data_IF_296692962070
#
_entry.id   IF_296692962070
#
_cell.length_a   1.000
_cell.length_b   1.000
_cell.length_c   1.000
_cell.angle_alpha   90.00
_cell.angle_beta   90.00
_cell.angle_gamma   90.00
#
_symmetry.space_group_name_H-M   'P 1'
#
loop_
_entity.id
_entity.type
_entity.pdbx_description
1 polymer ?
#
# COMPACT_ATOMS: atom_id res chain seq x y z
N UNK A 1 10.93 -54.17 21.23
CA UNK A 1 11.06 -52.93 21.16
C UNK A 1 9.73 -52.40 21.76
N UNK A 2 10.15 -51.50 22.83
CA UNK A 2 9.01 -50.83 23.30
C UNK A 2 8.27 -49.87 22.70
N UNK A 3 6.99 -49.91 22.66
CA UNK A 3 6.36 -48.64 21.79
C UNK A 3 6.39 -47.62 23.39
N UNK A 4 6.93 -47.01 22.89
CA UNK A 4 7.41 -45.45 23.38
C UNK A 4 5.52 -45.37 23.25
N UNK A 5 4.73 -45.04 24.16
CA UNK A 5 3.47 -44.17 23.54
C UNK A 5 3.24 -42.76 23.38
N UNK A 6 2.78 -42.29 22.43
CA UNK A 6 3.56 -41.09 21.61
C UNK A 6 2.91 -39.91 22.57
N UNK A 7 3.36 -39.14 23.62
CA UNK A 7 1.94 -38.37 24.74
C UNK A 7 1.44 -37.32 23.51
N UNK A 8 0.79 -37.03 24.24
CA UNK A 8 -0.13 -35.85 22.94
C UNK A 8 0.16 -34.41 23.94
N UNK A 9 0.12 -32.89 23.32
CA UNK A 9 0.37 -33.15 21.89
C UNK A 9 1.40 -34.12 21.22
N UNK A 10 1.23 -34.32 20.10
CA UNK A 10 2.39 -35.17 18.54
C UNK A 10 3.08 -33.91 17.95
N UNK A 11 4.27 -33.56 18.41
CA UNK A 11 5.12 -32.85 17.64
C UNK A 11 6.50 -32.82 18.32
N UNK A 12 7.52 -32.56 17.28
CA UNK A 12 8.65 -32.09 17.83
C UNK A 12 9.05 -31.06 18.21
N UNK A 13 7.97 -29.62 18.04
CA UNK A 13 8.23 -28.45 17.77
C UNK A 13 8.77 -27.84 19.56
N UNK A 14 9.28 -26.71 19.75
CA UNK A 14 9.40 -25.87 20.81
C UNK A 14 7.92 -25.91 22.18
N UNK A 15 6.83 -25.24 21.35
CA UNK A 15 5.46 -25.23 21.37
C UNK A 15 4.97 -26.43 22.32
N UNK A 16 4.65 -27.75 20.88
CA UNK A 16 4.56 -29.13 21.46
C UNK A 16 5.10 -29.45 22.92
N UNK A 17 6.21 -29.22 23.03
CA UNK A 17 6.85 -29.46 24.47
C UNK A 17 6.53 -28.82 25.21
N UNK A 18 6.42 -27.73 25.21
CA UNK A 18 6.10 -26.37 26.66
C UNK A 18 4.64 -26.93 26.81
N UNK A 19 3.91 -27.26 26.02
CA UNK A 19 1.80 -27.16 26.08
C UNK A 19 2.63 -28.88 26.77
N UNK A 20 2.89 -29.55 26.42
CA UNK A 20 3.28 -31.05 27.24
C UNK A 20 3.53 -31.05 28.66
N UNK A 21 4.27 -30.02 28.76
CA UNK A 21 5.29 -29.96 30.43
C UNK A 21 4.41 -29.19 31.05
N UNK A 22 3.52 -28.39 30.83
CA UNK A 22 2.96 -27.05 31.48
C UNK A 22 1.91 -27.99 32.23
N UNK A 23 2.37 -27.48 33.97
CA UNK A 23 1.13 -27.44 34.68
C UNK A 23 -0.38 -27.13 34.39
N UNK A 24 -0.99 -27.51 33.88
CA UNK A 24 -2.70 -27.07 33.19
C UNK A 24 -3.58 -27.32 34.30
N UNK A 25 -2.90 -28.11 35.00
CA UNK A 25 -4.04 -27.83 36.53
C UNK A 25 -4.00 -26.75 37.36
N UNK A 26 -2.95 -26.08 37.08
CA UNK A 26 -3.13 -24.47 37.92
C UNK A 26 -3.87 -23.54 36.91
N UNK A 27 -4.29 -24.00 35.99
CA UNK A 27 -4.88 -23.09 34.85
C UNK A 27 -6.41 -23.70 34.80
N UNK A 28 -7.38 -22.22 34.51
CA UNK A 28 -8.71 -22.65 33.68
C UNK A 28 -9.19 -23.64 33.01
N UNK A 29 -8.08 -24.04 32.49
CA UNK A 29 -8.13 -25.14 31.47
C UNK A 29 -7.96 -26.39 32.11
N UNK A 30 -7.95 -26.14 32.97
CA UNK A 30 -7.44 -27.68 33.85
C UNK A 30 -6.50 -28.56 33.52
N UNK A 31 -6.52 -30.06 33.58
CA UNK A 31 -5.11 -31.25 33.40
C UNK A 31 -5.50 -31.44 31.82
N UNK A 32 -4.61 -31.36 31.16
CA UNK A 32 -4.34 -31.48 29.52
C UNK A 32 -4.69 -32.92 29.25
N UNK A 33 -5.12 -34.23 30.21
CA UNK A 33 -6.06 -35.38 30.40
C UNK A 33 -7.27 -35.10 30.03
N UNK A 34 -7.80 -34.26 30.53
CA UNK A 34 -9.64 -33.78 30.50
C UNK A 34 -9.64 -32.58 29.40
N UNK A 35 -8.88 -32.26 28.71
CA UNK A 35 -8.93 -31.45 27.84
C UNK A 35 -10.15 -31.77 27.09
N UNK A 36 -11.16 -31.54 26.10
CA UNK A 36 -11.96 -31.94 25.13
C UNK A 36 -11.45 -31.91 23.98
N UNK A 37 -12.07 -32.93 23.06
CA UNK A 37 -11.35 -33.43 21.70
C UNK A 37 -11.36 -32.41 21.07
N UNK A 38 -12.37 -31.43 21.06
CA UNK A 38 -12.11 -30.19 19.64
C UNK A 38 -11.02 -29.54 20.04
N UNK A 39 -11.07 -28.84 21.35
CA UNK A 39 -9.56 -28.34 21.92
C UNK A 39 -8.05 -29.35 21.28
N UNK A 40 -8.63 -30.61 21.46
CA UNK A 40 -6.99 -31.24 21.30
C UNK A 40 -6.80 -31.29 19.49
N UNK A 41 -7.80 -31.33 19.46
CA UNK A 41 -7.55 -31.45 17.53
C UNK A 41 -7.72 -30.32 16.98
N UNK A 42 -7.32 -28.78 17.21
CA UNK A 42 -7.11 -27.57 17.42
C UNK A 42 -6.24 -27.74 17.65
N UNK A 43 -5.75 -27.75 18.94
CA UNK A 43 -4.37 -27.82 19.29
C UNK A 43 -3.14 -28.57 18.15
N UNK A 44 -3.51 -29.99 17.57
CA UNK A 44 -2.84 -30.42 16.85
C UNK A 44 -2.41 -29.46 15.71
N UNK A 45 -3.75 -29.08 14.98
CA UNK A 45 -3.66 -28.28 13.79
C UNK A 45 -2.70 -26.95 13.88
N UNK A 46 -2.98 -26.74 14.83
CA UNK A 46 -2.01 -25.23 15.26
C UNK A 46 -0.48 -25.44 15.20
N UNK A 47 -0.51 -26.82 15.90
CA UNK A 47 1.26 -27.29 16.04
C UNK A 47 1.75 -27.48 15.21
N UNK A 48 0.59 -28.05 13.82
CA UNK A 48 1.48 -28.80 12.36
C UNK A 48 1.40 -27.41 11.54
N UNK A 49 0.99 -26.26 11.79
CA UNK A 49 0.81 -25.66 10.42
C UNK A 49 2.07 -24.76 10.71
N UNK A 50 2.51 -24.13 9.75
CA UNK A 50 4.02 -23.08 9.51
C UNK A 50 3.49 -22.06 9.50
N UNK A 51 2.04 -21.84 9.11
CA UNK A 51 1.59 -20.00 9.39
C UNK A 51 1.22 -19.70 10.95
N UNK A 52 1.63 -18.86 11.34
CA UNK A 52 1.61 -18.16 12.37
C UNK A 52 0.34 -18.19 13.11
N UNK A 53 0.16 -18.74 14.20
CA UNK A 53 -1.60 -19.43 14.81
C UNK A 53 -1.44 -19.43 16.26
N UNK A 54 -2.51 -18.15 17.05
CA UNK A 54 -2.70 -18.62 18.69
C UNK A 54 -4.25 -19.21 18.26
N UNK A 55 -4.27 -19.35 19.48
CA UNK A 55 -5.87 -19.93 19.88
C UNK A 55 -6.08 -19.63 21.54
N UNK A 56 -7.67 -19.23 21.66
CA UNK A 56 -8.29 -18.56 22.60
C UNK A 56 -8.99 -19.30 23.64
N UNK A 57 -9.24 -19.76 24.23
CA UNK A 57 -10.31 -20.50 24.99
C UNK A 57 -10.54 -20.45 26.35
N UNK A 58 -11.60 -20.83 26.39
CA UNK A 58 -12.88 -20.51 27.52
C UNK A 58 -13.10 -18.99 27.88
N UNK A 59 -13.96 -18.93 28.84
CA UNK A 59 -14.19 -17.48 29.07
C UNK A 59 -13.36 -16.51 30.03
N UNK A 60 -11.87 -17.37 30.23
CA UNK A 60 -10.46 -16.82 31.07
C UNK A 60 -9.84 -16.66 29.96
N UNK A 61 -10.67 -16.62 28.56
CA UNK A 61 -9.30 -16.86 27.07
C UNK A 61 -8.56 -17.16 27.42
N UNK A 62 -8.07 -18.53 27.74
CA UNK A 62 -6.53 -18.82 27.76
C UNK A 62 -5.60 -19.00 26.62
N UNK A 63 -4.65 -18.59 26.47
CA UNK A 63 -4.02 -18.33 25.08
C UNK A 63 -2.98 -19.22 24.98
N UNK A 64 -3.14 -20.14 23.81
CA UNK A 64 -2.34 -21.16 23.31
C UNK A 64 -1.45 -20.54 21.76
N UNK A 65 -0.59 -20.85 21.67
CA UNK A 65 0.42 -20.56 20.41
C UNK A 65 1.38 -21.51 20.11
N UNK A 66 1.49 -21.66 18.30
CA UNK A 66 2.54 -22.14 17.54
C UNK A 66 3.80 -21.81 17.51
N UNK A 67 4.91 -22.77 17.38
CA UNK A 67 6.47 -22.25 17.48
C UNK A 67 6.22 -20.44 16.35
N UNK A 68 5.86 -20.65 15.16
CA UNK A 68 5.61 -19.68 14.16
C UNK A 68 4.83 -18.40 14.94
N UNK A 69 4.22 -18.57 16.04
CA UNK A 69 3.87 -17.34 16.52
C UNK A 69 4.64 -16.31 17.65
N UNK A 70 5.87 -17.02 18.01
CA UNK A 70 6.37 -16.48 19.21
C UNK A 70 7.49 -15.95 18.48
N UNK A 71 7.55 -15.36 17.24
CA UNK A 71 8.16 -13.89 16.93
C UNK A 71 7.35 -12.93 17.13
N UNK A 72 6.43 -12.77 17.32
CA UNK A 72 5.11 -11.80 17.61
C UNK A 72 5.89 -11.76 18.94
N UNK A 73 5.21 -12.45 20.17
CA UNK A 73 5.58 -12.28 21.52
C UNK A 73 6.98 -12.31 21.68
N UNK A 74 7.89 -12.21 21.25
CA UNK A 74 9.27 -11.87 21.57
C UNK A 74 9.48 -10.42 22.11
N UNK A 75 9.11 -9.81 21.55
CA UNK A 75 8.74 -8.11 21.83
C UNK A 75 8.30 -8.04 23.51
N UNK A 76 7.49 -8.89 23.68
CA UNK A 76 6.92 -8.33 25.05
C UNK A 76 7.21 -9.41 25.93
N UNK A 77 8.78 -10.17 25.90
CA UNK A 77 8.93 -11.01 26.88
C UNK A 77 8.42 -11.52 27.64
N UNK A 78 7.04 -12.04 27.14
CA UNK A 78 6.34 -12.68 27.90
C UNK A 78 6.23 -13.99 28.06
N UNK A 79 5.81 -14.71 29.44
CA UNK A 79 5.41 -16.57 29.17
C UNK A 79 4.34 -16.16 28.93
N UNK A 80 3.50 -16.39 27.97
CA UNK A 80 2.17 -16.11 27.18
C UNK A 80 1.32 -17.35 27.79
N UNK A 81 1.98 -18.59 27.73
CA UNK A 81 1.39 -19.90 27.42
C UNK A 81 0.69 -19.88 28.38
N UNK A 82 -0.60 -20.49 28.63
CA UNK A 82 -1.49 -20.90 30.09
C UNK A 82 -1.60 -19.36 30.46
N UNK A 83 -1.70 -18.46 29.82
CA UNK A 83 -2.24 -17.44 30.48
C UNK A 83 -3.44 -16.59 29.89
N UNK A 84 -4.40 -16.15 30.55
CA UNK A 84 -5.20 -14.92 29.88
C UNK A 84 -4.78 -14.39 28.71
N UNK A 85 -5.65 -14.51 27.59
CA UNK A 85 -4.76 -13.40 26.47
C UNK A 85 -5.19 -11.86 26.76
N UNK A 86 -6.31 -11.77 27.14
CA UNK A 86 -6.46 -10.19 27.82
C UNK A 86 -4.72 -9.31 28.91
N UNK A 87 -4.23 -10.37 29.36
CA UNK A 87 -2.80 -10.36 30.02
C UNK A 87 -1.52 -10.37 28.97
N UNK A 88 -1.93 -11.10 28.10
CA UNK A 88 -0.82 -11.27 26.77
C UNK A 88 -1.18 -10.05 25.84
N UNK A 89 -1.86 -9.33 26.04
CA UNK A 89 -2.18 -8.27 24.63
C UNK A 89 -2.34 -6.98 25.72
N UNK A 90 -2.74 -7.17 26.74
CA UNK A 90 -2.86 -5.89 27.86
C UNK A 90 -2.54 -4.66 26.83
N UNK A 91 -1.63 -4.37 25.98
CA UNK A 91 -1.14 -3.51 26.07
C UNK A 91 -2.33 -2.83 24.17
N UNK A 92 -2.19 -4.01 23.87
CA UNK A 92 -3.22 -3.73 22.67
C UNK A 92 -4.74 -4.05 22.66
N UNK A 93 -4.95 -4.43 23.96
CA UNK A 93 -6.45 -5.10 24.73
C UNK A 93 -7.49 -4.24 24.04
N UNK A 94 -7.78 -3.05 23.46
CA UNK A 94 -8.39 -2.51 23.17
C UNK A 94 -8.88 -2.74 21.63
N UNK A 95 -8.02 -3.21 20.85
CA UNK A 95 -8.44 -3.50 19.64
C UNK A 95 -8.55 -5.34 19.60
N UNK A 96 -7.82 -5.96 20.42
CA UNK A 96 -8.15 -7.47 20.43
C UNK A 96 -9.42 -8.07 21.19
N UNK A 97 -9.86 -6.61 22.21
CA UNK A 97 -11.43 -7.29 22.75
C UNK A 97 -12.34 -7.59 21.99
N UNK A 98 -12.34 -6.93 20.99
CA UNK A 98 -13.74 -6.49 20.23
C UNK A 98 -13.65 -7.71 19.06
N UNK A 99 -12.21 -8.06 18.48
CA UNK A 99 -12.10 -8.91 17.90
C UNK A 99 -12.53 -10.33 18.17
N UNK A 100 -12.20 -10.80 19.56
CA UNK A 100 -12.67 -11.92 20.30
C UNK A 100 -13.79 -12.06 20.87
N UNK A 101 -14.20 -10.86 21.13
CA UNK A 101 -15.96 -10.65 21.51
C UNK A 101 -16.76 -11.36 20.51
N UNK A 102 -16.07 -11.13 18.85
CA UNK A 102 -17.25 -11.05 17.96
C UNK A 102 -16.71 -12.54 17.53
N UNK A 103 -15.61 -12.93 17.82
CA UNK A 103 -15.34 -14.90 17.66
C UNK A 103 -15.81 -15.55 18.64
N UNK A 104 -15.93 -14.87 19.80
CA UNK A 104 -16.74 -15.47 20.52
C UNK A 104 -18.21 -15.67 20.60
N UNK A 105 -18.81 -14.53 19.83
CA UNK A 105 -19.89 -14.73 19.45
C UNK A 105 -20.46 -15.31 17.88
N UNK A 106 -19.92 -16.50 17.69
CA UNK A 106 -19.30 -17.00 16.10
C UNK A 106 -19.61 -16.05 14.63
N UNK A 107 -19.16 -15.35 14.95
CA UNK A 107 -18.30 -14.02 14.09
C UNK A 107 -17.36 -14.46 13.33
N UNK A 108 -16.93 -14.55 12.19
CA UNK A 108 -15.77 -14.92 11.33
C UNK A 108 -14.74 -13.16 11.06
N UNK A 109 -13.98 -12.72 11.03
CA UNK A 109 -13.43 -11.84 10.59
C UNK A 109 -12.26 -11.74 9.83
N UNK A 110 -12.15 -10.97 8.62
CA UNK A 110 -10.65 -10.64 8.43
C UNK A 110 -10.23 -9.45 8.62
N UNK A 111 -8.77 -9.04 8.84
CA UNK A 111 -8.39 -8.22 9.11
C UNK A 111 -7.47 -8.04 8.07
N UNK A 112 -7.59 -7.26 6.84
CA UNK A 112 -6.11 -7.05 5.95
C UNK A 112 -4.93 -5.83 6.83
N UNK A 113 -4.14 -6.53 6.28
CA UNK A 113 -2.77 -5.36 6.52
C UNK A 113 -2.44 -4.92 7.68
N UNK A 114 -2.74 -5.60 8.40
CA UNK A 114 -2.61 -5.21 10.37
C UNK A 114 -1.12 -5.20 10.35
N UNK A 115 -0.48 -4.09 10.83
CA UNK A 115 1.02 -3.73 11.17
C UNK A 115 0.92 -4.17 12.71
N UNK A 116 1.91 -5.48 12.85
CA UNK A 116 2.79 -5.83 13.92
C UNK A 116 4.56 -5.32 13.92
N UNK A 117 5.05 -4.94 15.13
CA UNK A 117 6.11 -4.82 14.98
C UNK A 117 6.54 -6.38 15.57
N UNK A 118 7.52 -6.84 14.69
CA UNK A 118 8.44 -8.46 14.64
C UNK A 118 9.63 -8.34 14.85
N UNK A 119 10.15 -8.62 16.03
CA UNK A 119 11.44 -9.27 16.15
C UNK A 119 12.19 -10.18 15.89
N UNK A 120 13.15 -9.56 14.34
CA UNK A 120 13.77 -10.45 13.77
C UNK A 120 15.45 -10.09 13.96
N UNK A 121 16.05 -11.38 14.51
CA UNK A 121 17.91 -11.36 14.29
C UNK A 121 17.82 -9.76 16.01
N UNK A 122 16.88 -9.85 16.48
CA UNK A 122 17.13 -8.95 17.51
C UNK A 122 16.92 -7.70 17.16
N UNK A 123 16.25 -7.10 16.02
CA UNK A 123 15.96 -5.61 15.21
C UNK A 123 14.43 -6.01 15.03
N UNK A 124 13.86 -4.92 15.74
CA UNK A 124 12.15 -4.71 15.53
C UNK A 124 11.95 -4.03 14.63
N UNK A 125 10.94 -5.05 13.79
CA UNK A 125 10.40 -4.59 12.52
C UNK A 125 9.03 -4.09 12.32
N UNK A 126 8.69 -3.32 11.27
CA UNK A 126 7.28 -2.96 10.81
C UNK A 126 7.05 -4.59 10.13
N UNK A 127 6.15 -5.18 10.21
CA UNK A 127 5.59 -6.15 9.09
C UNK A 127 4.28 -5.99 9.21
N UNK A 128 3.42 -6.21 7.69
CA UNK A 128 1.85 -6.55 7.45
C UNK A 128 1.40 -7.99 7.83
N UNK A 129 0.53 -7.75 8.37
CA UNK A 129 -0.49 -9.15 8.48
C UNK A 129 -1.73 -9.41 8.05
N UNK A 130 -2.22 -10.07 7.11
CA UNK A 130 -3.91 -10.56 7.15
C UNK A 130 -3.81 -11.27 8.42
N UNK A 131 -4.85 -11.47 9.28
CA UNK A 131 -5.33 -11.40 10.05
C UNK A 131 -7.09 -12.02 10.33
N UNK A 132 -6.98 -13.63 10.35
CA UNK A 132 -8.24 -14.18 10.70
C UNK A 132 -9.10 -14.45 11.65
N UNK A 133 -9.71 -14.33 12.36
CA UNK A 133 -10.42 -14.68 13.69
C UNK A 133 -11.61 -15.96 12.77
N UNK A 134 -11.30 -17.20 13.67
CA UNK A 134 -12.61 -18.12 13.09
C UNK A 134 -12.82 -18.31 14.58
N UNK A 135 -14.24 -18.99 15.02
CA UNK A 135 -14.77 -19.21 16.20
C UNK A 135 -14.29 -21.01 16.28
N UNK A 136 -14.29 -20.86 17.53
CA UNK A 136 -14.07 -22.96 17.64
C UNK A 136 -15.35 -23.09 18.53
N UNK A 137 -16.05 -24.14 17.64
CA UNK A 137 -17.06 -25.14 18.11
C UNK A 137 -16.36 -26.36 18.88
N UNK A 138 -16.99 -25.96 20.33
CA UNK A 138 -17.13 -27.60 21.15
C UNK A 138 -17.80 -29.18 20.64
N UNK A 139 -17.91 -29.80 21.14
CA UNK A 139 -18.69 -30.92 20.92
C UNK A 139 -20.47 -30.87 21.00
N UNK A 140 -20.33 -29.93 21.98
CA UNK A 140 -21.87 -29.67 22.13
C UNK A 140 -22.30 -28.39 21.33
N UNK A 141 -21.45 -27.93 19.99
CA UNK A 141 -21.60 -27.04 18.92
C UNK A 141 -22.06 -25.73 19.45
N UNK A 142 -21.16 -25.13 20.39
CA UNK A 142 -20.89 -23.93 21.34
C UNK A 142 -19.86 -23.26 20.94
N UNK A 143 -19.50 -22.01 20.67
CA UNK A 143 -18.32 -21.48 20.49
C UNK A 143 -17.49 -21.74 21.79
N UNK A 144 -16.69 -22.17 21.65
CA UNK A 144 -15.39 -22.24 23.11
C UNK A 144 -14.49 -21.92 22.87
N UNK A 145 -13.94 -21.25 22.08
CA UNK A 145 -12.80 -20.55 21.32
C UNK A 145 -12.55 -19.60 20.32
N UNK A 146 -11.37 -18.83 20.10
CA UNK A 146 -11.40 -18.18 18.90
C UNK A 146 -10.14 -18.56 18.32
N UNK A 147 -9.78 -18.77 16.86
CA UNK A 147 -8.42 -19.47 16.61
C UNK A 147 -8.11 -18.10 15.51
N UNK A 148 -6.88 -17.51 15.88
CA UNK A 148 -6.34 -16.78 14.90
C UNK A 148 -5.39 -16.98 14.36
N UNK A 149 -5.25 -16.54 13.15
CA UNK A 149 -4.33 -17.27 12.26
C UNK A 149 -3.80 -15.68 11.61
N UNK A 150 -2.49 -15.68 11.60
CA UNK A 150 -1.80 -14.47 10.74
C UNK A 150 -0.86 -14.83 9.68
N UNK A 151 -0.77 -14.16 8.14
CA UNK A 151 -0.47 -14.55 7.54
C UNK A 151 0.13 -13.27 6.78
N UNK A 152 1.84 -13.15 6.76
CA UNK A 152 2.28 -12.49 6.60
C UNK A 152 1.85 -11.83 5.01
N UNK A 153 1.49 -10.39 4.66
CA UNK A 153 1.58 -9.69 3.29
C UNK A 153 2.81 -8.69 3.33
N UNK A 154 3.69 -8.60 4.16
CA UNK A 154 4.79 -7.50 3.94
C UNK A 154 5.04 -7.24 2.49
N UNK A 155 5.64 -8.07 1.68
CA UNK A 155 6.36 -8.03 0.59
C UNK A 155 4.94 -7.40 -0.28
N UNK A 156 4.06 -8.48 -0.55
CA UNK A 156 2.73 -7.71 -1.19
C UNK A 156 2.68 -5.95 -1.07
N UNK A 157 2.73 -5.96 0.34
CA UNK A 157 2.15 -4.36 0.73
C UNK A 157 3.10 -3.34 0.19
N UNK A 158 4.27 -3.33 0.61
CA UNK A 158 5.28 -2.85 0.13
C UNK A 158 5.53 -2.87 -1.46
N UNK A 159 5.20 -3.93 -2.43
CA UNK A 159 5.45 -3.64 -3.77
C UNK A 159 3.92 -2.93 -4.06
N UNK A 160 2.52 -3.24 -3.58
CA UNK A 160 1.78 -2.13 -4.09
C UNK A 160 1.89 -0.91 -3.84
N UNK A 161 2.71 -0.58 -2.36
CA UNK A 161 2.95 0.83 -2.28
C UNK A 161 4.42 1.90 -3.15
N UNK A 162 4.94 0.77 -3.28
CA UNK A 162 5.80 1.43 -4.74
C UNK A 162 5.32 1.13 -6.34
N UNK A 163 4.53 0.84 -6.76
CA UNK A 163 3.93 0.87 -7.54
C UNK A 163 2.54 1.84 -7.58
N UNK A 164 1.81 2.19 -6.53
CA UNK A 164 1.35 3.37 -6.37
C UNK A 164 2.02 4.87 -6.08
N UNK A 165 3.20 4.34 -5.60
CA UNK A 165 4.36 5.84 -5.69
C UNK A 165 4.71 6.30 -7.00
N UNK A 166 4.90 5.04 -7.81
CA UNK A 166 5.47 5.21 -9.30
C UNK A 166 4.35 5.81 -9.76
N UNK A 167 3.10 4.94 -9.87
CA UNK A 167 1.82 5.31 -10.60
C UNK A 167 1.49 7.14 -10.90
N UNK A 168 1.91 7.42 -9.46
CA UNK A 168 1.61 9.40 -8.73
C UNK A 168 2.43 10.10 -9.59
N UNK A 169 3.94 9.50 -9.23
CA UNK A 169 5.30 10.04 -9.94
C UNK A 169 4.88 10.20 -11.31
N UNK A 170 4.77 9.22 -12.25
CA UNK A 170 4.47 8.64 -13.59
C UNK A 170 2.82 10.02 -13.98
N UNK A 171 1.94 10.28 -13.22
CA UNK A 171 0.96 11.12 -14.10
C UNK A 171 1.47 12.64 -13.68
N UNK A 172 2.34 13.10 -12.63
CA UNK A 172 2.37 14.00 -12.43
C UNK A 172 3.72 14.56 -13.71
N UNK A 173 4.01 13.41 -13.96
CA UNK A 173 4.74 13.89 -15.30
C UNK A 173 4.17 14.04 -16.54
N UNK A 174 3.32 13.07 -16.84
CA UNK A 174 2.85 13.17 -18.01
C UNK A 174 1.33 14.62 -17.94
N UNK A 175 1.41 15.06 -16.58
CA UNK A 175 0.25 16.39 -16.53
C UNK A 175 1.42 17.37 -16.77
N UNK A 176 2.78 16.90 -16.60
CA UNK A 176 3.60 18.07 -16.82
C UNK A 176 4.36 18.36 -18.25
N UNK A 177 3.68 17.48 -18.62
CA UNK A 177 3.93 17.28 -20.39
C UNK A 177 2.71 17.93 -21.14
N UNK A 178 2.49 19.25 -20.41
CA UNK A 178 1.34 19.58 -21.07
C UNK A 178 2.23 20.30 -22.66
N UNK A 179 1.65 19.27 -23.59
CA UNK A 179 2.16 20.19 -24.83
C UNK A 179 0.86 21.17 -24.95
N UNK A 180 1.63 22.06 -25.20
CA UNK A 180 0.79 23.88 -25.55
C UNK A 180 0.76 23.51 -26.86
N UNK A 181 -1.24 22.98 -26.68
CA UNK A 181 -1.69 22.90 -28.19
C UNK A 181 -2.23 24.15 -27.63
N UNK A 182 -2.17 24.71 -29.50
CA UNK A 182 -2.82 26.21 -29.60
C UNK A 182 -3.37 26.19 -30.95
N UNK A 183 -4.36 27.25 -31.27
CA UNK A 183 -4.63 27.10 -32.32
C UNK A 183 -4.22 28.74 -33.16
N UNK A 184 -4.48 28.98 -34.08
CA UNK A 184 -4.43 30.01 -35.21
C UNK A 184 -4.95 30.42 -36.28
N UNK A 185 -5.35 31.62 -36.30
CA UNK A 185 -6.70 31.75 -37.47
C UNK A 185 -5.44 31.11 -39.20
N UNK A 186 -6.31 31.78 -40.09
CA UNK A 186 -5.59 31.74 -41.12
C UNK A 186 -4.30 32.48 -41.98
N UNK A 187 -3.94 33.16 -41.27
CA UNK A 187 -3.09 34.31 -41.32
C UNK A 187 -1.87 33.41 -40.33
N UNK A 188 -2.39 33.25 -39.53
CA UNK A 188 -1.38 32.64 -38.50
C UNK A 188 -0.86 33.23 -37.26
N UNK A 189 -2.43 33.97 -36.85
CA UNK A 189 -2.53 34.74 -35.65
C UNK A 189 -2.86 33.81 -34.71
N UNK A 190 -2.38 34.22 -33.54
CA UNK A 190 -2.77 32.97 -32.14
C UNK A 190 -4.35 33.62 -31.57
N UNK A 191 -5.48 33.08 -31.89
CA UNK A 191 -6.56 33.68 -31.54
C UNK A 191 -7.23 33.37 -30.24
N UNK A 192 -7.05 31.88 -29.91
CA UNK A 192 -7.54 31.15 -28.69
C UNK A 192 -6.49 31.38 -27.51
N UNK A 193 -6.59 31.38 -26.75
CA UNK A 193 -6.30 31.21 -24.96
C UNK A 193 -5.43 29.91 -25.15
N UNK A 194 -4.09 29.74 -24.68
CA UNK A 194 -3.49 28.50 -24.14
C UNK A 194 -2.96 28.15 -22.72
N UNK A 195 -3.79 28.20 -22.06
CA UNK A 195 -3.70 28.19 -20.43
C UNK A 195 -2.07 27.39 -20.25
N UNK A 196 -1.95 26.05 -20.49
CA UNK A 196 -0.77 25.20 -20.68
C UNK A 196 0.56 26.45 -20.63
N UNK A 197 0.01 26.80 -22.15
CA UNK A 197 1.77 27.91 -22.38
C UNK A 197 1.76 28.68 -21.37
N UNK A 198 0.84 30.04 -21.47
CA UNK A 198 0.61 30.61 -20.41
C UNK A 198 1.21 30.68 -18.54
N UNK A 199 1.09 29.35 -18.86
CA UNK A 199 1.31 28.92 -17.24
C UNK A 199 2.88 28.38 -16.87
N UNK A 200 3.56 28.00 -18.26
CA UNK A 200 4.92 27.69 -18.52
C UNK A 200 6.02 28.90 -18.92
N UNK A 201 4.76 30.10 -19.68
CA UNK A 201 5.78 31.08 -20.10
C UNK A 201 5.56 32.27 -18.97
N UNK A 202 4.67 32.61 -18.55
CA UNK A 202 4.77 33.37 -17.46
C UNK A 202 3.59 34.65 -18.11
N UNK A 203 2.90 33.84 -19.38
CA UNK A 203 2.32 35.49 -20.29
C UNK A 203 1.61 35.62 -19.76
N UNK A 204 0.74 36.84 -20.06
CA UNK A 204 -0.77 37.17 -19.40
C UNK A 204 -1.91 36.74 -21.10
N UNK A 205 -2.68 36.54 -21.19
CA UNK A 205 -3.78 36.28 -22.32
C UNK A 205 -3.41 37.56 -23.40
N UNK A 206 -3.48 38.71 -22.70
CA UNK A 206 -3.21 40.02 -23.96
C UNK A 206 -1.47 40.19 -24.56
N UNK A 207 -0.69 39.24 -23.58
CA UNK A 207 0.88 39.23 -24.47
C UNK A 207 0.87 38.12 -25.29
N UNK A 208 -0.29 37.13 -24.88
CA UNK A 208 -0.20 35.56 -25.76
C UNK A 208 -0.19 36.04 -27.00
N UNK A 209 -1.46 36.29 -26.96
CA UNK A 209 -2.40 36.59 -28.57
C UNK A 209 -1.53 37.55 -30.01
N UNK A 210 -1.92 37.06 -30.81
CA UNK A 210 -1.15 37.13 -32.09
C UNK A 210 0.21 36.50 -32.22
N UNK A 211 1.08 37.68 -32.46
CA UNK A 211 2.45 36.77 -32.40
C UNK A 211 3.26 36.66 -30.87
N UNK A 212 2.63 37.28 -30.03
CA UNK A 212 3.29 37.21 -28.54
C UNK A 212 3.94 36.35 -28.48
N UNK A 213 3.90 34.66 -28.54
CA UNK A 213 4.90 33.92 -28.34
C UNK A 213 6.11 34.01 -28.99
N UNK A 214 6.13 34.27 -29.78
CA UNK A 214 7.69 34.65 -30.26
C UNK A 214 8.79 35.38 -29.12
N UNK A 215 7.71 36.37 -28.60
CA UNK A 215 8.74 36.93 -26.88
C UNK A 215 8.90 35.83 -25.83
N UNK A 216 8.08 34.97 -25.65
CA UNK A 216 8.75 33.61 -25.16
C UNK A 216 9.74 32.52 -25.31
N UNK A 217 10.24 33.00 -27.37
CA UNK A 217 11.22 32.48 -26.79
C UNK A 217 12.55 33.03 -27.08
N UNK A 218 13.78 32.28 -26.90
CA UNK A 218 15.10 32.90 -27.30
C UNK A 218 15.01 33.69 -28.40
N UNK A 219 15.96 35.05 -27.88
CA UNK A 219 16.22 36.06 -28.81
C UNK A 219 16.53 35.50 -30.59
N UNK A 220 18.26 34.73 -30.28
CA UNK A 220 18.80 33.79 -30.95
C UNK A 220 18.09 33.20 -31.90
N UNK A 221 17.21 32.82 -31.11
CA UNK A 221 16.07 32.03 -32.31
C UNK A 221 14.74 31.81 -33.19
N UNK A 222 14.44 33.34 -32.03
CA UNK A 222 13.24 34.20 -32.96
C UNK A 222 12.73 34.26 -34.41
N UNK A 223 13.86 34.66 -35.35
CA UNK A 223 14.29 34.62 -36.42
C UNK A 223 13.82 33.65 -37.19
N UNK A 224 14.31 32.53 -36.42
CA UNK A 224 14.24 31.47 -37.06
C UNK A 224 12.88 30.87 -37.14
N UNK A 225 12.22 30.49 -35.74
CA UNK A 225 10.92 30.28 -35.38
C UNK A 225 10.03 30.95 -36.44
N UNK A 226 9.48 32.27 -36.67
CA UNK A 226 9.18 33.20 -37.47
C UNK A 226 9.03 32.58 -38.94
N UNK A 227 10.42 32.66 -39.61
CA UNK A 227 10.42 31.96 -40.63
C UNK A 227 9.94 30.79 -40.94
N UNK A 228 10.35 29.91 -40.06
CA UNK A 228 9.49 28.37 -40.37
C UNK A 228 7.91 28.74 -40.37
N UNK A 229 7.39 29.24 -39.60
CA UNK A 229 5.95 29.58 -38.76
C UNK A 229 5.07 29.83 -40.37
N UNK A 230 5.84 31.29 -41.32
CA UNK A 230 5.29 32.06 -42.12
C UNK A 230 5.34 31.06 -43.00
N UNK A 231 6.41 30.57 -43.40
CA UNK A 231 6.66 29.37 -44.00
C UNK A 231 5.16 28.46 -44.32
N UNK A 232 5.16 27.47 -43.04
CA UNK A 232 3.72 26.49 -43.20
C UNK A 232 2.35 27.35 -43.21
N UNK A 233 2.08 28.81 -42.77
CA UNK A 233 1.18 29.06 -42.71
C UNK A 233 0.70 29.23 -44.20
N UNK A 234 1.45 29.37 -45.02
CA UNK A 234 1.85 30.26 -46.38
C UNK A 234 1.26 28.21 -47.25
N UNK A 235 1.92 28.13 -47.02
CA UNK A 235 2.49 26.08 -48.03
C UNK A 235 1.62 24.96 -47.40
N UNK A 236 0.93 25.83 -46.28
CA UNK A 236 -0.58 24.45 -45.70
C UNK A 236 0.47 23.37 -45.44
N UNK A 237 1.54 23.41 -44.80
CA UNK A 237 2.18 22.05 -44.46
C UNK A 237 2.25 22.10 -42.85
N UNK A 238 2.94 21.05 -42.37
CA UNK A 238 3.14 20.38 -40.81
C UNK A 238 4.80 20.90 -40.44
N UNK A 239 4.84 21.73 -39.63
CA UNK A 239 5.91 22.51 -38.93
C UNK A 239 6.24 21.13 -37.69
N UNK A 240 7.55 20.87 -37.51
CA UNK A 240 8.12 20.52 -36.82
C UNK A 240 9.32 21.44 -36.52
N UNK A 241 9.29 22.17 -35.32
CA UNK A 241 10.51 22.92 -34.94
C UNK A 241 10.83 23.30 -33.65
N UNK A 242 12.06 22.78 -33.52
CA UNK A 242 12.58 22.87 -32.35
C UNK A 242 13.45 24.39 -31.77
N UNK A 243 12.93 24.95 -30.73
CA UNK A 243 13.24 26.26 -30.42
C UNK A 243 13.63 26.47 -28.73
N UNK A 244 14.12 27.34 -28.45
CA UNK A 244 14.76 27.79 -26.37
C UNK A 244 13.71 28.83 -26.49
N UNK A 245 12.95 28.17 -25.21
CA UNK A 245 12.20 28.86 -24.76
C UNK A 245 13.07 29.79 -23.87
N UNK A 246 12.73 30.77 -23.01
CA UNK A 246 13.05 31.56 -22.25
C UNK A 246 12.62 31.25 -20.61
N UNK A 247 13.06 30.87 -19.94
CA UNK A 247 12.77 30.86 -18.44
C UNK A 247 11.96 31.90 -17.71
N UNK A 248 10.77 31.80 -17.01
CA UNK A 248 10.22 32.84 -16.41
C UNK A 248 11.19 33.33 -15.80
N UNK A 249 11.76 35.00 -15.32
CA UNK A 249 12.41 35.71 -14.88
C UNK A 249 11.97 35.76 -13.34
N UNK A 250 11.78 34.51 -12.56
CA UNK A 250 11.30 34.31 -11.25
C UNK A 250 11.72 33.35 -10.55
N UNK A 251 12.86 33.00 -10.03
CA UNK A 251 13.64 32.58 -9.39
C UNK A 251 14.82 31.73 -9.30
N UNK A 252 15.94 32.64 -8.93
CA UNK A 252 16.84 32.02 -8.64
C UNK A 252 18.08 30.96 -9.39
N UNK A 253 17.66 30.62 -10.10
CA UNK A 253 18.65 30.02 -11.59
C UNK A 253 19.00 30.09 -13.01
N UNK A 254 20.34 30.20 -13.02
CA UNK A 254 20.68 30.67 -13.95
C UNK A 254 19.95 29.99 -15.32
N UNK A 255 20.41 30.93 -16.91
CA UNK A 255 19.37 30.09 -17.67
C UNK A 255 19.41 29.07 -18.61
N UNK A 256 18.55 28.34 -18.01
CA UNK A 256 17.59 27.13 -18.41
C UNK A 256 16.74 26.90 -19.32
N UNK A 257 17.54 26.96 -20.34
CA UNK A 257 17.22 26.32 -22.26
C UNK A 257 16.56 25.01 -21.89
N UNK A 258 15.59 24.72 -21.85
CA UNK A 258 14.82 23.41 -22.25
C UNK A 258 14.30 23.78 -23.73
N UNK A 259 14.54 22.52 -23.85
CA UNK A 259 14.06 22.44 -25.79
C UNK A 259 12.55 22.01 -25.98
N UNK A 260 11.93 22.60 -26.54
CA UNK A 260 10.61 22.79 -26.54
C UNK A 260 10.20 21.85 -27.59
N UNK A 261 9.49 20.62 -27.93
CA UNK A 261 9.54 20.00 -29.47
C UNK A 261 7.95 20.51 -29.66
N UNK A 262 7.67 21.76 -30.07
CA UNK A 262 6.08 22.14 -30.90
C UNK A 262 5.66 21.71 -32.07
N UNK A 263 4.50 20.42 -32.12
CA UNK A 263 3.60 20.36 -33.08
C UNK A 263 2.96 21.29 -33.46
N UNK A 264 3.01 21.80 -34.54
CA UNK A 264 2.20 23.24 -34.56
C UNK A 264 1.21 22.45 -35.76
N UNK A 265 -0.19 22.93 -35.16
CA UNK A 265 -1.10 22.30 -36.29
C UNK A 265 -2.38 23.14 -36.27
N UNK A 266 -2.62 23.36 -37.86
CA UNK A 266 -3.75 24.41 -38.11
C UNK A 266 -5.25 23.99 -37.46
N UNK A 267 -5.52 24.57 -36.88
CA UNK A 267 -7.13 24.36 -36.63
C UNK A 267 -8.45 24.61 -37.75
N UNK A 268 -9.72 24.03 -37.75
CA UNK A 268 -10.25 24.18 -38.95
C UNK A 268 -10.69 25.34 -39.10
N UNK A 269 -10.98 25.66 -40.31
CA UNK A 269 -10.92 27.43 -40.22
C UNK A 269 -12.80 27.65 -40.04
N UNK A 270 -13.45 28.06 -38.50
CA UNK A 270 -14.38 28.72 -38.61
C UNK A 270 -14.97 29.45 -39.81
N UNK A 271 -15.39 29.20 -41.08
CA UNK A 271 -15.91 29.92 -41.80
C UNK A 271 -17.52 30.35 -41.23
N UNK A 272 -17.55 31.52 -40.53
CA UNK A 272 -18.67 32.04 -40.45
C UNK A 272 -19.84 31.61 -40.78
N UNK A 273 -21.07 31.10 -40.54
CA UNK A 273 -22.80 30.65 -40.53
C UNK A 273 -23.16 32.46 -40.42
N UNK A 274 -23.66 33.15 -41.19
CA UNK A 274 -24.27 34.37 -40.98
C UNK A 274 -25.65 33.61 -40.71
#
# INVERSE_FOLDING_TARGET
MAQVGTQWPVGDGEMAGRIRDFDWASTPLGPIARWPQSLKTIVDLMLGSPSMMSLVWGPEAIHLYNDSFTELLREHRTVALGRSAYETFARSRAVFEGDLAAGMAGRSSRLPAQRYPVLRQGRLEDAWFDADYAPIRDEAGVVAGVLWTLKETTAQHLAEQALRASEARHRLLIESWTQAEWETDADGVVVTDSPSWRAYTGQTLEEWLGYGWLDAIHPADRAFAERQWREATAGRGLVNAEFRLRAPTGAGAGPTSAPLRSAMRRGPSRRGRG
#
